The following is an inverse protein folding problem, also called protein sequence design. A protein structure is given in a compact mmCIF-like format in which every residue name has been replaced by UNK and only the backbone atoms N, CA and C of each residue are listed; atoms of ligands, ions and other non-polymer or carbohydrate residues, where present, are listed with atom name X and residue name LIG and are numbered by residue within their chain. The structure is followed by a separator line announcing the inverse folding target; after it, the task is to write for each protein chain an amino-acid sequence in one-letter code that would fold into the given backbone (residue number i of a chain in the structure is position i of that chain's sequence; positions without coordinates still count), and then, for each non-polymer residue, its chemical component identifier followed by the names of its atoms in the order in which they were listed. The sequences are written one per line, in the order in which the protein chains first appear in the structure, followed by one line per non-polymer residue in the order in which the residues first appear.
data_IF_804917649080
#
_entry.id   IF_804917649080
#
_cell.length_a   1.000
_cell.length_b   1.000
_cell.length_c   1.000
_cell.angle_alpha   90.00
_cell.angle_beta   90.00
_cell.angle_gamma   90.00
#
_symmetry.space_group_name_H-M   'P 1'
#
loop_
_entity.id
_entity.type
_entity.pdbx_description
1 polymer ?
#
# COMPACT_ATOMS: atom_id res chain seq x y z
N UNK A 1 51.42 37.91 -30.33
CA UNK A 1 51.56 39.66 -30.73
C UNK A 1 50.51 39.56 -29.10
N UNK A 2 51.04 39.82 -28.30
CA UNK A 2 50.86 40.10 -26.13
C UNK A 2 49.68 39.52 -25.56
N UNK A 3 50.30 39.43 -24.39
CA UNK A 3 49.00 38.58 -23.48
C UNK A 3 48.52 39.73 -22.96
N UNK A 4 47.27 39.82 -22.10
CA UNK A 4 46.63 40.14 -20.73
C UNK A 4 46.35 39.15 -19.85
N UNK A 5 47.35 39.26 -18.87
CA UNK A 5 46.99 40.22 -17.65
C UNK A 5 45.86 39.22 -16.22
N UNK A 6 46.45 38.51 -15.71
CA UNK A 6 45.99 38.12 -13.77
C UNK A 6 45.41 39.25 -13.60
N UNK A 7 44.30 39.08 -12.80
CA UNK A 7 43.98 40.18 -11.66
C UNK A 7 43.88 38.99 -10.18
N UNK A 8 44.81 38.85 -9.69
CA UNK A 8 44.74 37.90 -8.65
C UNK A 8 43.37 39.04 -7.68
N UNK A 9 43.09 38.12 -6.61
CA UNK A 9 42.02 38.85 -5.18
C UNK A 9 42.30 37.55 -4.19
N UNK A 10 43.57 37.50 -3.34
CA UNK A 10 43.59 36.91 -2.50
C UNK A 10 42.95 37.19 -1.43
N UNK A 11 41.95 35.83 -0.76
CA UNK A 11 42.26 35.55 0.33
C UNK A 11 41.47 36.34 1.70
N UNK A 12 40.22 35.83 1.65
CA UNK A 12 40.30 36.01 4.00
C UNK A 12 38.57 35.74 4.10
N UNK A 13 38.47 34.72 4.95
CA UNK A 13 37.37 34.20 5.39
C UNK A 13 36.82 32.92 5.88
N UNK A 14 37.68 32.07 5.68
CA UNK A 14 37.51 30.39 5.75
C UNK A 14 38.03 30.23 7.27
N UNK A 15 37.50 30.70 7.73
CA UNK A 15 37.87 30.38 9.46
C UNK A 15 36.85 31.08 10.29
N UNK A 16 35.34 31.00 10.60
CA UNK A 16 34.07 31.26 11.54
C UNK A 16 33.10 30.04 11.26
N UNK A 17 33.20 29.29 10.63
CA UNK A 17 32.43 28.38 10.59
C UNK A 17 32.47 26.70 11.46
N UNK A 18 32.95 26.75 12.14
CA UNK A 18 33.26 25.70 12.92
C UNK A 18 33.05 25.98 14.72
N UNK A 19 31.72 26.73 15.14
CA UNK A 19 31.66 26.37 16.67
C UNK A 19 30.13 26.67 16.51
N UNK A 20 29.48 25.84 15.83
CA UNK A 20 28.28 25.42 16.13
C UNK A 20 27.83 24.11 16.58
N UNK A 21 28.01 23.62 18.16
CA UNK A 21 28.14 22.40 18.19
C UNK A 21 27.22 21.48 18.11
N UNK A 22 26.86 20.85 17.60
CA UNK A 22 26.13 19.61 16.95
C UNK A 22 24.93 19.22 18.19
N UNK A 23 24.47 20.21 18.76
CA UNK A 23 23.16 18.96 20.06
C UNK A 23 22.10 19.13 19.00
N UNK A 24 22.29 17.69 18.99
CA UNK A 24 20.77 16.65 18.67
C UNK A 24 20.57 16.78 20.07
N UNK A 25 19.13 16.28 20.38
CA UNK A 25 18.58 16.50 22.06
C UNK A 25 18.87 14.79 21.87
N UNK A 26 19.71 13.92 23.15
CA UNK A 26 20.00 12.96 23.39
C UNK A 26 18.20 11.87 23.12
N UNK A 27 18.51 10.88 22.30
CA UNK A 27 17.43 9.98 22.44
C UNK A 27 16.51 9.52 23.82
N UNK A 28 15.23 10.44 23.77
CA UNK A 28 14.50 9.42 25.23
C UNK A 28 14.87 7.75 24.82
N UNK A 29 14.98 7.17 25.80
CA UNK A 29 15.20 5.61 26.26
C UNK A 29 13.25 5.62 25.90
N UNK A 30 13.46 4.36 25.33
CA UNK A 30 12.31 3.55 24.70
C UNK A 30 11.74 3.31 26.39
N UNK A 31 10.53 3.65 26.51
CA UNK A 31 9.75 2.98 27.63
C UNK A 31 9.11 1.96 27.03
N UNK A 32 9.64 0.82 27.28
CA UNK A 32 8.86 -0.80 27.41
C UNK A 32 7.63 -0.25 28.35
N UNK A 33 6.67 -0.14 27.58
CA UNK A 33 5.08 -0.09 28.04
C UNK A 33 5.10 -1.40 29.06
N UNK A 34 4.87 -1.25 30.41
CA UNK A 34 4.64 -2.46 31.04
C UNK A 34 3.17 -3.02 31.13
N UNK A 35 2.59 -3.33 29.97
CA UNK A 35 1.29 -4.27 30.09
C UNK A 35 0.54 -4.45 31.05
N UNK A 36 1.04 -4.82 32.37
CA UNK A 36 0.19 -5.51 33.37
C UNK A 36 -0.88 -4.42 33.82
N UNK A 37 -0.61 -3.46 33.44
CA UNK A 37 -1.89 -2.53 34.05
C UNK A 37 -3.02 -2.45 33.12
N UNK A 38 -3.62 -2.83 31.84
CA UNK A 38 -4.46 -2.82 31.49
C UNK A 38 -5.37 -4.37 31.45
N UNK A 39 -4.88 -5.47 31.93
CA UNK A 39 -6.26 -6.05 32.33
C UNK A 39 -6.73 -6.68 33.60
N UNK A 40 -6.39 -5.13 34.34
CA UNK A 40 -7.49 -4.79 35.74
C UNK A 40 -8.78 -4.62 35.15
N UNK A 41 -9.19 -4.35 34.09
CA UNK A 41 -10.53 -4.03 33.45
C UNK A 41 -11.27 -4.71 32.94
N UNK A 42 -10.51 -6.10 32.50
CA UNK A 42 -11.10 -7.07 31.65
C UNK A 42 -11.77 -8.40 31.99
N UNK A 43 -12.16 -8.31 33.77
CA UNK A 43 -12.23 -9.41 34.44
C UNK A 43 -13.91 -8.87 34.95
N UNK A 44 -14.75 -8.80 34.35
CA UNK A 44 -16.29 -9.21 35.16
C UNK A 44 -17.49 -9.28 33.35
N UNK A 45 -17.46 -9.80 32.30
CA UNK A 45 -18.76 -10.90 31.39
C UNK A 45 -18.17 -11.75 30.91
N UNK A 46 -18.68 -12.86 32.19
CA UNK A 46 -18.78 -14.16 31.69
C UNK A 46 -20.37 -14.06 31.20
N UNK A 47 -20.36 -14.27 29.98
CA UNK A 47 -21.70 -14.38 28.87
C UNK A 47 -21.59 -16.03 28.19
N UNK A 48 -22.58 -16.80 28.67
CA UNK A 48 -22.79 -18.03 28.09
C UNK A 48 -22.56 -18.36 26.80
N UNK A 49 -21.48 -19.88 26.39
CA UNK A 49 -21.23 -19.87 24.98
C UNK A 49 -22.44 -19.94 24.06
N UNK A 50 -22.02 -18.94 23.04
CA UNK A 50 -23.28 -19.23 21.64
C UNK A 50 -21.91 -19.94 20.64
N UNK A 51 -22.37 -21.52 20.31
CA UNK A 51 -21.34 -22.15 19.38
C UNK A 51 -21.22 -21.53 18.26
N UNK A 52 -19.78 -20.58 17.95
CA UNK A 52 -19.50 -20.66 16.79
C UNK A 52 -19.74 -21.01 15.49
N UNK A 53 -21.30 -20.08 14.74
CA UNK A 53 -21.17 -20.81 13.22
C UNK A 53 -20.22 -20.77 12.75
N UNK A 54 -19.62 -21.75 11.99
CA UNK A 54 -18.69 -21.65 10.74
C UNK A 54 -18.78 -20.23 9.92
N UNK A 55 -17.64 -19.51 9.60
CA UNK A 55 -18.00 -18.18 9.06
C UNK A 55 -17.60 -18.64 7.81
N UNK A 56 -19.34 -18.59 7.09
CA UNK A 56 -19.50 -18.56 5.73
C UNK A 56 -18.50 -17.78 5.21
N UNK A 57 -17.76 -19.02 4.25
CA UNK A 57 -17.09 -18.07 3.26
C UNK A 57 -17.34 -17.05 2.37
N UNK A 58 -16.95 -15.65 1.94
CA UNK A 58 -17.44 -14.47 1.60
C UNK A 58 -17.45 -15.23 -0.01
N UNK A 59 -16.47 -15.75 -0.70
CA UNK A 59 -17.11 -16.42 -1.89
C UNK A 59 -18.39 -16.60 -1.92
N UNK A 60 -19.30 -16.96 -1.13
CA UNK A 60 -20.67 -17.28 -1.25
C UNK A 60 -21.85 -15.90 -0.67
N UNK A 61 -21.16 -14.41 -0.07
CA UNK A 61 -21.77 -13.48 0.21
C UNK A 61 -21.22 -12.21 -0.64
N UNK A 62 -20.17 -12.50 -1.18
CA UNK A 62 -19.99 -11.26 -1.46
C UNK A 62 -19.68 -11.52 -3.63
N UNK A 63 -20.65 -11.04 -4.18
CA UNK A 63 -20.30 -11.60 -5.67
C UNK A 63 -19.31 -10.64 -6.26
N UNK A 64 -18.62 -11.85 -6.71
CA UNK A 64 -17.03 -10.73 -7.76
C UNK A 64 -17.37 -10.73 -9.30
N UNK A 65 -19.06 -10.40 -9.25
CA UNK A 65 -19.56 -9.88 -10.90
C UNK A 65 -19.35 -8.12 -10.38
N UNK A 66 -19.04 -7.35 -9.05
CA UNK A 66 -19.23 -6.47 -8.55
C UNK A 66 -20.42 -5.50 -8.49
N UNK A 67 -21.45 -6.53 -8.11
CA UNK A 67 -23.21 -5.76 -7.83
C UNK A 67 -22.95 -5.02 -6.42
N UNK A 68 -22.28 -4.69 -6.24
CA UNK A 68 -22.13 -4.16 -4.57
C UNK A 68 -21.35 -3.08 -4.75
N UNK A 69 -21.97 -1.87 -4.15
CA UNK A 69 -20.83 -0.52 -4.27
C UNK A 69 -20.40 -0.13 -3.30
N UNK A 70 -20.71 -0.67 -1.50
CA UNK A 70 -19.75 -0.66 -0.89
C UNK A 70 -18.66 -0.84 -0.39
N UNK A 71 -18.58 -2.50 -1.47
CA UNK A 71 -17.26 -2.94 -1.12
C UNK A 71 -15.84 -3.16 -2.27
N UNK A 72 -15.21 -3.11 -2.38
CA UNK A 72 -14.07 -3.50 -3.61
C UNK A 72 -13.82 -4.72 -3.48
N UNK A 73 -14.32 -5.44 -4.82
CA UNK A 73 -13.83 -6.76 -5.28
C UNK A 73 -13.06 -7.28 -6.14
N UNK A 74 -11.59 -7.67 -6.48
CA UNK A 74 -11.31 -7.79 -7.81
C UNK A 74 -11.99 -9.02 -8.31
N UNK A 75 -11.96 -8.81 -9.91
CA UNK A 75 -12.62 -9.80 -10.94
C UNK A 75 -11.98 -11.24 -10.63
N UNK A 76 -12.99 -11.89 -11.15
CA UNK A 76 -12.10 -13.37 -11.64
C UNK A 76 -11.45 -13.34 -12.71
N UNK A 77 -11.73 -12.63 -13.87
CA UNK A 77 -10.98 -11.74 -15.01
C UNK A 77 -10.16 -10.72 -15.15
N UNK A 78 -9.02 -10.85 -14.92
CA UNK A 78 -8.19 -10.10 -15.15
C UNK A 78 -7.89 -8.83 -16.25
N UNK A 79 -8.93 -9.17 -17.24
CA UNK A 79 -8.91 -8.25 -18.63
C UNK A 79 -10.28 -7.60 -18.03
N UNK A 80 -10.92 -8.16 -17.27
CA UNK A 80 -12.00 -6.84 -16.51
C UNK A 80 -11.47 -5.36 -16.13
N UNK A 81 -10.19 -5.58 -15.73
CA UNK A 81 -9.94 -4.39 -15.04
C UNK A 81 -8.96 -3.84 -16.31
N UNK A 82 -9.06 -4.10 -17.55
CA UNK A 82 -8.19 -2.97 -18.46
C UNK A 82 -9.45 -2.19 -19.23
N UNK A 83 -9.00 -1.03 -19.13
CA UNK A 83 -9.22 0.31 -19.80
C UNK A 83 -8.65 0.48 -21.18
N UNK A 84 -9.15 0.41 -22.35
CA UNK A 84 -8.24 0.76 -23.77
C UNK A 84 -8.58 2.17 -23.83
N UNK A 85 -7.17 3.09 -23.91
CA UNK A 85 -6.87 4.37 -24.11
C UNK A 85 -6.59 4.44 -24.88
N UNK A 86 -6.22 5.34 -25.82
CA UNK A 86 -5.58 6.24 -26.87
C UNK A 86 -4.38 6.29 -26.32
N UNK A 87 -3.60 7.65 -25.71
CA UNK A 87 -2.82 8.04 -24.62
C UNK A 87 -3.16 8.54 -23.31
N UNK A 88 -2.81 7.82 -22.10
CA UNK A 88 -2.97 8.06 -20.78
C UNK A 88 -2.96 10.09 -20.72
N UNK A 89 -1.88 10.56 -21.58
CA UNK A 89 -1.50 11.95 -21.74
C UNK A 89 -2.86 12.48 -22.28
N UNK A 90 -3.40 12.14 -23.05
CA UNK A 90 -4.82 12.86 -24.04
C UNK A 90 -5.91 11.94 -23.62
N UNK A 91 -5.82 11.49 -22.71
CA UNK A 91 -7.09 10.67 -22.23
C UNK A 91 -8.71 11.85 -22.14
N UNK A 92 -9.57 10.92 -22.55
CA UNK A 92 -10.70 11.62 -22.75
C UNK A 92 -11.75 11.64 -21.75
N UNK A 93 -12.37 12.83 -21.24
CA UNK A 93 -13.35 12.91 -19.93
C UNK A 93 -13.94 11.28 -19.81
N UNK A 94 -14.71 10.93 -20.96
CA UNK A 94 -15.51 9.66 -20.98
C UNK A 94 -14.43 8.49 -20.40
N UNK A 95 -12.93 8.31 -21.02
CA UNK A 95 -11.90 7.38 -20.14
C UNK A 95 -11.77 7.72 -19.33
N UNK A 96 -12.10 8.86 -18.38
CA UNK A 96 -11.42 8.99 -17.12
C UNK A 96 -12.68 8.80 -16.28
N UNK A 97 -14.12 8.94 -16.55
CA UNK A 97 -15.21 8.31 -15.96
C UNK A 97 -15.09 6.89 -15.66
N UNK A 98 -14.90 6.24 -16.95
CA UNK A 98 -14.74 4.78 -17.09
C UNK A 98 -13.48 4.14 -16.25
N UNK A 99 -12.05 4.91 -15.55
CA UNK A 99 -11.46 4.70 -15.15
C UNK A 99 -11.92 5.25 -13.35
N UNK A 100 -12.27 6.13 -13.30
CA UNK A 100 -12.62 6.65 -12.29
C UNK A 100 -13.75 5.51 -11.95
N UNK A 101 -14.98 5.24 -12.01
CA UNK A 101 -15.76 3.78 -12.21
C UNK A 101 -15.03 2.38 -11.67
N UNK A 102 -13.93 2.10 -12.29
CA UNK A 102 -13.15 1.00 -12.33
C UNK A 102 -12.27 1.28 -10.88
N UNK A 103 -11.75 2.02 -10.67
CA UNK A 103 -10.67 2.19 -9.69
C UNK A 103 -11.70 2.04 -7.92
N UNK A 104 -13.08 2.82 -8.71
CA UNK A 104 -14.15 3.09 -7.20
C UNK A 104 -14.85 1.36 -7.16
N UNK A 105 -15.21 0.75 -8.31
CA UNK A 105 -15.70 -0.52 -7.91
C UNK A 105 -14.45 -1.90 -7.70
N UNK A 106 -13.31 -1.54 -8.13
CA UNK A 106 -12.04 -3.16 -8.03
C UNK A 106 -11.21 -2.59 -7.03
N UNK A 107 -10.78 -0.99 -7.01
CA UNK A 107 -9.68 -1.02 -6.20
C UNK A 107 -8.67 -0.80 -7.25
N UNK A 108 -8.46 -1.64 -8.42
CA UNK A 108 -7.22 -1.75 -9.41
C UNK A 108 -8.32 -0.99 -10.62
N UNK A 109 -6.83 -0.75 -11.49
CA UNK A 109 -7.66 -0.16 -13.47
C UNK A 109 -6.17 -0.99 -13.75
N UNK A 110 -6.23 -1.21 -15.41
CA UNK A 110 -4.79 -1.35 -16.12
C UNK A 110 -5.26 -0.43 -17.36
N UNK A 111 -4.51 0.74 -17.54
CA UNK A 111 -4.73 1.57 -18.99
C UNK A 111 -3.90 0.78 -19.67
N UNK A 112 -4.61 0.43 -20.87
CA UNK A 112 -4.06 -0.10 -21.98
C UNK A 112 -3.86 0.55 -23.19
N UNK A 113 -2.56 1.64 -23.48
CA UNK A 113 -2.32 2.66 -24.10
C UNK A 113 -2.06 2.16 -25.70
N UNK A 114 -3.29 2.41 -26.35
CA UNK A 114 -2.66 2.29 -28.07
C UNK A 114 -1.68 3.21 -28.81
N UNK A 115 -1.13 4.19 -28.29
CA UNK A 115 -0.14 5.15 -28.62
C UNK A 115 0.55 5.13 -27.28
N UNK A 116 1.62 4.23 -27.16
CA UNK A 116 3.13 4.29 -26.21
C UNK A 116 4.02 5.12 -26.61
N UNK A 117 4.02 6.28 -25.82
CA UNK A 117 5.29 6.99 -26.04
C UNK A 117 6.72 6.76 -25.24
N UNK A 118 7.47 7.49 -24.61
CA UNK A 118 8.68 7.01 -23.47
C UNK A 118 8.26 6.82 -22.10
N UNK A 119 6.71 7.39 -21.80
CA UNK A 119 5.84 6.81 -20.73
C UNK A 119 6.03 8.04 -19.90
N UNK A 120 6.85 9.34 -19.44
CA UNK A 120 6.72 9.92 -19.06
C UNK A 120 5.68 11.15 -19.46
N UNK A 121 4.88 11.59 -20.23
CA UNK A 121 4.00 12.26 -20.54
C UNK A 121 2.62 11.33 -19.49
N UNK A 122 2.43 10.05 -19.74
CA UNK A 122 1.51 9.20 -18.86
C UNK A 122 1.97 9.34 -17.03
N UNK A 123 2.87 9.63 -17.07
CA UNK A 123 3.35 10.25 -15.40
C UNK A 123 2.73 11.70 -15.30
N UNK A 124 3.22 12.73 -15.85
CA UNK A 124 2.68 13.76 -15.86
C UNK A 124 1.27 13.97 -15.50
N UNK A 125 0.15 13.19 -16.56
CA UNK A 125 -1.35 13.24 -16.31
C UNK A 125 -1.49 12.18 -14.86
N UNK A 126 -0.97 11.14 -14.90
CA UNK A 126 -0.67 10.70 -13.01
C UNK A 126 -0.64 11.08 -11.78
N UNK A 127 0.15 12.18 -12.35
CA UNK A 127 0.91 13.38 -11.23
C UNK A 127 -0.48 14.15 -10.91
N UNK A 128 -0.94 14.48 -11.76
CA UNK A 128 -2.18 15.56 -11.79
C UNK A 128 -3.64 15.13 -11.06
N UNK A 129 -3.62 13.36 -11.43
CA UNK A 129 -4.82 13.48 -11.25
C UNK A 129 -4.54 12.60 -9.67
N UNK A 130 -3.49 11.82 -8.81
CA UNK A 130 -3.25 11.64 -7.59
C UNK A 130 -2.36 12.28 -6.97
N UNK A 131 -2.14 13.71 -7.73
CA UNK A 131 -1.34 14.63 -6.91
C UNK A 131 0.48 14.19 -6.18
N UNK A 132 0.82 14.77 -4.86
CA UNK A 132 2.05 14.94 -4.80
C UNK A 132 2.69 12.97 -4.52
N UNK A 133 3.75 13.16 -5.35
CA UNK A 133 4.17 12.07 -4.94
C UNK A 133 4.72 11.10 -3.37
N UNK A 134 5.09 10.49 -2.87
CA UNK A 134 5.91 10.11 -1.73
C UNK A 134 7.21 9.76 -2.11
N UNK A 135 8.29 10.55 -1.59
CA UNK A 135 9.12 10.49 -2.00
C UNK A 135 10.00 9.13 -1.29
N UNK A 136 10.77 8.39 -2.32
CA UNK A 136 11.78 7.00 -2.08
C UNK A 136 13.26 7.76 -1.99
N UNK A 137 14.23 6.95 -1.99
CA UNK A 137 15.62 6.61 -1.74
C UNK A 137 15.98 6.43 -2.93
N UNK A 138 15.51 5.54 -3.88
CA UNK A 138 15.42 5.35 -5.25
C UNK A 138 14.81 6.14 -6.43
N UNK A 139 14.28 7.02 -6.08
CA UNK A 139 13.66 7.84 -7.40
C UNK A 139 14.85 8.54 -8.10
N UNK A 140 14.29 8.76 -9.20
CA UNK A 140 15.35 9.42 -9.96
C UNK A 140 14.65 10.77 -10.36
N UNK A 141 15.07 11.50 -11.26
CA UNK A 141 14.70 12.79 -10.79
C UNK A 141 13.10 13.88 -11.89
N UNK A 142 12.43 12.57 -12.02
CA UNK A 142 11.14 12.17 -12.48
C UNK A 142 10.31 11.66 -11.49
N UNK A 143 11.12 11.47 -9.96
CA UNK A 143 10.00 11.01 -8.97
C UNK A 143 9.71 9.44 -9.15
N UNK A 144 9.87 8.75 -10.24
CA UNK A 144 10.11 7.41 -10.57
C UNK A 144 11.16 6.42 -9.93
N UNK A 145 10.48 5.23 -9.45
CA UNK A 145 11.39 4.21 -8.88
C UNK A 145 11.18 3.06 -10.29
N UNK A 146 12.60 2.81 -10.66
CA UNK A 146 12.93 1.98 -11.85
C UNK A 146 12.98 0.61 -10.93
N UNK A 147 12.36 -0.16 -11.05
CA UNK A 147 12.63 -1.84 -10.52
C UNK A 147 13.01 -2.73 -12.08
N UNK A 148 14.58 -3.22 -11.77
CA UNK A 148 14.70 -3.43 -12.52
C UNK A 148 16.17 -4.67 -12.20
N UNK A 149 16.36 -5.96 -12.32
CA UNK A 149 17.19 -6.44 -11.56
C UNK A 149 18.78 -6.34 -12.19
N UNK A 150 19.00 -5.84 -13.22
CA UNK A 150 20.13 -5.60 -13.97
C UNK A 150 20.90 -4.03 -13.12
N UNK A 151 19.88 -3.09 -12.41
CA UNK A 151 20.46 -2.03 -12.09
C UNK A 151 19.60 -2.00 -10.42
N UNK A 152 20.75 -3.28 -9.22
CA UNK A 152 20.97 -3.32 -7.95
C UNK A 152 20.14 -2.02 -7.37
N UNK A 153 19.39 -1.11 -6.93
CA UNK A 153 19.04 -0.23 -6.17
C UNK A 153 19.36 -0.46 -4.72
N UNK A 154 19.83 0.13 -3.64
CA UNK A 154 20.43 0.16 -2.69
C UNK A 154 19.08 -0.57 -1.78
N UNK A 155 17.82 -0.61 -2.77
CA UNK A 155 16.41 -1.35 -1.97
C UNK A 155 16.56 -2.41 -2.41
N UNK A 156 16.87 -3.89 -1.76
CA UNK A 156 16.14 -4.94 -1.59
C UNK A 156 15.15 -5.00 -2.94
N UNK A 157 15.14 -4.96 -3.73
CA UNK A 157 14.24 -5.71 -4.70
C UNK A 157 14.06 -7.06 -4.35
N UNK A 158 12.74 -7.26 -4.25
CA UNK A 158 12.43 -8.56 -3.43
C UNK A 158 13.30 -9.64 -4.76
N UNK A 159 14.35 -10.30 -4.34
CA UNK A 159 14.59 -11.76 -5.46
C UNK A 159 13.95 -12.25 -6.31
N UNK A 160 13.93 -11.65 -7.67
CA UNK A 160 13.42 -12.25 -8.72
C UNK A 160 12.99 -13.97 -8.61
N UNK A 161 13.69 -14.48 -8.29
CA UNK A 161 13.44 -15.81 -8.10
C UNK A 161 12.54 -16.18 -7.36
N UNK A 162 11.93 -15.92 -5.86
CA UNK A 162 11.33 -15.64 -5.47
C UNK A 162 10.20 -15.04 -5.54
N UNK A 163 8.57 -15.24 -4.91
CA UNK A 163 7.44 -14.35 -5.05
C UNK A 163 7.75 -13.31 -3.94
N UNK A 164 7.29 -12.35 -4.94
CA UNK A 164 7.05 -11.04 -3.65
C UNK A 164 5.71 -10.80 -3.37
N UNK A 165 5.60 -11.45 -1.79
CA UNK A 165 4.40 -11.58 -1.30
C UNK A 165 3.31 -10.36 -1.27
N UNK A 166 2.27 -10.98 -1.30
CA UNK A 166 1.21 -9.47 -1.28
C UNK A 166 1.11 -8.80 0.06
N UNK A 167 1.32 -7.38 -0.17
CA UNK A 167 1.63 -6.32 0.43
C UNK A 167 1.30 -5.16 -0.12
N UNK A 168 0.90 -4.13 0.91
CA UNK A 168 0.90 -2.87 0.81
C UNK A 168 1.86 -1.83 0.50
N UNK A 169 2.26 -0.68 -0.58
CA UNK A 169 3.25 -0.36 0.40
C UNK A 169 2.93 0.86 0.87
N UNK A 170 4.54 1.11 1.32
CA UNK A 170 4.63 2.05 2.54
C UNK A 170 3.85 1.54 4.24
N UNK A 171 3.55 0.38 4.21
CA UNK A 171 2.81 -0.18 5.75
C UNK A 171 3.48 -0.01 6.56
N UNK A 172 4.87 0.50 6.42
CA UNK A 172 6.00 0.82 7.54
C UNK A 172 5.96 2.32 8.23
N UNK A 173 5.13 2.59 7.52
CA UNK A 173 4.89 4.86 7.67
C UNK A 173 3.66 4.73 8.93
N UNK A 174 3.72 5.86 9.00
CA UNK A 174 2.18 6.50 9.90
C UNK A 174 0.96 6.87 8.56
N UNK A 175 1.89 7.09 7.47
CA UNK A 175 0.70 7.65 6.63
C UNK A 175 1.36 6.53 5.44
N UNK A 176 0.34 5.62 5.22
CA UNK A 176 0.91 4.64 3.79
C UNK A 176 0.46 5.66 2.72
N UNK A 177 0.71 5.45 1.76
CA UNK A 177 0.42 5.67 0.03
C UNK A 177 -1.04 5.09 -0.15
N UNK A 178 -1.71 6.40 -0.39
CA UNK A 178 -3.19 6.45 -0.92
C UNK A 178 -3.31 5.37 -2.54
N UNK A 179 -2.17 5.64 -3.23
CA UNK A 179 -2.29 4.82 -4.82
C UNK A 179 -0.85 4.83 -4.93
N UNK A 180 -0.56 3.74 -5.94
CA UNK A 180 -0.04 3.09 -6.64
C UNK A 180 0.24 3.09 -7.99
N UNK A 181 0.87 3.07 -8.66
CA UNK A 181 1.21 3.04 -10.55
C UNK A 181 2.51 1.87 -10.72
N UNK A 182 1.93 1.23 -11.76
CA UNK A 182 3.16 0.19 -11.83
C UNK A 182 2.70 0.42 -13.37
N UNK A 183 4.14 0.69 -14.24
CA UNK A 183 4.01 0.95 -15.85
C UNK A 183 5.40 -0.43 -15.70
N UNK A 184 4.48 -1.37 -16.87
CA UNK A 184 5.44 -2.42 -17.67
C UNK A 184 6.55 -1.17 -19.04
N UNK A 185 7.56 -1.43 -18.35
CA UNK A 185 8.72 -0.84 -19.64
C UNK A 185 9.07 -2.12 -20.60
N UNK A 186 9.52 -3.35 -19.47
CA UNK A 186 9.96 -4.51 -19.90
C UNK A 186 9.25 -5.75 -19.54
N UNK A 187 8.77 -6.71 -20.02
CA UNK A 187 8.25 -7.86 -19.45
C UNK A 187 9.09 -8.63 -19.64
N UNK A 188 9.06 -9.73 -18.44
CA UNK A 188 10.21 -11.15 -18.99
C UNK A 188 9.96 -11.72 -19.99
N UNK A 189 11.33 -11.94 -20.87
CA UNK A 189 11.08 -12.59 -22.16
C UNK A 189 10.22 -14.47 -21.81
N UNK A 190 10.96 -15.10 -21.47
CA UNK A 190 10.27 -16.46 -21.02
C UNK A 190 8.97 -15.94 -19.95
N UNK A 191 8.16 -15.16 -19.53
CA UNK A 191 7.47 -14.89 -18.83
C UNK A 191 7.76 -15.06 -17.46
N UNK A 192 6.19 -14.89 -16.52
CA UNK A 192 6.25 -14.36 -14.93
C UNK A 192 6.55 -13.21 -14.70
N UNK A 193 6.94 -12.83 -13.25
CA UNK A 193 6.95 -11.48 -13.32
C UNK A 193 5.54 -11.03 -13.14
N UNK A 194 4.02 -11.59 -13.35
CA UNK A 194 3.01 -11.00 -12.88
C UNK A 194 2.85 -10.68 -11.89
N UNK A 195 1.92 -9.32 -11.94
CA UNK A 195 1.25 -8.52 -11.02
C UNK A 195 0.41 -9.37 -10.25
N UNK A 196 0.40 -9.44 -8.78
CA UNK A 196 -0.55 -10.44 -8.07
C UNK A 196 -1.29 -9.41 -7.12
N UNK A 197 -2.53 -9.43 -7.15
CA UNK A 197 -3.79 -8.35 -6.30
C UNK A 197 -4.31 -9.42 -5.87
N UNK A 198 -4.51 -8.98 -3.99
CA UNK A 198 -5.19 -9.58 -3.21
C UNK A 198 -6.33 -8.20 -2.76
N UNK A 199 -7.89 -8.58 -2.54
CA UNK A 199 -8.26 -7.91 -2.35
C UNK A 199 -8.35 -7.48 -0.97
N UNK A 200 -8.48 -6.37 -0.19
CA UNK A 200 -8.65 -5.76 1.49
C UNK A 200 -9.99 -6.61 1.93
N UNK A 201 -10.47 -6.69 1.12
CA UNK A 201 -12.23 -7.52 1.39
C UNK A 201 -11.94 -8.35 1.75
N UNK A 202 -11.33 -9.09 1.02
CA UNK A 202 -11.07 -10.77 1.36
C UNK A 202 -10.34 -10.97 2.83
N UNK A 203 -9.24 -9.98 3.30
CA UNK A 203 -8.61 -10.04 4.10
C UNK A 203 -9.77 -9.76 5.72
N UNK A 204 -10.33 -9.09 5.35
CA UNK A 204 -11.58 -8.75 6.02
C UNK A 204 -12.23 -9.83 6.92
N UNK A 205 -12.83 -10.60 5.29
CA UNK A 205 -13.64 -11.66 5.76
C UNK A 205 -13.15 -12.82 6.23
N UNK A 206 -11.93 -12.70 6.67
CA UNK A 206 -11.27 -13.76 7.89
C UNK A 206 -11.43 -13.47 8.90
N UNK A 207 -12.07 -12.12 9.59
CA UNK A 207 -12.11 -12.01 10.83
C UNK A 207 -13.21 -11.83 11.03
N UNK A 208 -13.54 -12.25 12.33
CA UNK A 208 -14.89 -11.75 13.18
C UNK A 208 -14.89 -10.37 13.23
N UNK A 209 -16.06 -9.60 14.51
CA UNK A 209 -16.04 -8.13 13.91
C UNK A 209 -15.06 -8.11 15.39
N UNK A 210 -15.21 -9.08 16.38
CA UNK A 210 -14.02 -8.23 17.85
C UNK A 210 -12.82 -8.59 16.89
N UNK A 211 -12.62 -9.41 16.43
CA UNK A 211 -11.24 -9.55 16.03
C UNK A 211 -10.26 -8.39 15.15
N UNK A 212 -11.42 -7.57 14.30
CA UNK A 212 -11.39 -6.90 13.43
C UNK A 212 -11.33 -5.33 14.83
N UNK A 213 -12.06 -5.48 15.11
CA UNK A 213 -12.12 -3.91 16.36
C UNK A 213 -10.53 -4.11 17.21
N UNK A 214 -10.18 -5.04 17.40
CA UNK A 214 -8.97 -5.47 17.85
C UNK A 214 -7.60 -4.97 16.86
N UNK A 215 -7.91 -5.45 15.91
CA UNK A 215 -6.76 -5.27 14.87
C UNK A 215 -6.93 -3.44 14.56
N UNK A 216 -8.22 -2.82 14.87
CA UNK A 216 -7.83 -1.39 14.54
C UNK A 216 -7.55 -0.44 15.74
N UNK A 217 -6.83 -1.19 17.03
CA UNK A 217 -6.42 -0.45 17.80
C UNK A 217 -4.72 0.15 17.28
N UNK A 218 -3.91 0.45 17.78
CA UNK A 218 -2.45 1.12 17.63
C UNK A 218 -1.54 0.19 18.27
N UNK A 219 -0.60 -0.60 17.61
CA UNK A 219 0.20 -1.51 18.43
C UNK A 219 -0.18 -2.74 18.17
N UNK A 220 -1.32 -3.50 18.24
CA UNK A 220 -1.35 -4.44 17.26
C UNK A 220 -0.68 -5.45 16.51
N UNK A 221 -0.24 -4.65 15.71
CA UNK A 221 0.88 -5.00 14.37
C UNK A 221 1.47 -3.73 14.40
N UNK A 222 3.11 -4.06 14.31
CA UNK A 222 4.01 -3.08 14.14
C UNK A 222 4.66 -3.62 12.78
N UNK A 223 4.57 -2.92 11.38
CA UNK A 223 5.45 -3.26 10.16
C UNK A 223 6.84 -2.33 10.22
N UNK A 224 7.69 -2.60 9.63
CA UNK A 224 9.03 -2.15 10.10
C UNK A 224 10.10 -2.45 8.48
N UNK A 225 10.72 -1.31 8.06
CA UNK A 225 11.68 -1.30 6.83
C UNK A 225 13.08 -2.03 7.17
N UNK A 226 13.63 -2.57 6.99
CA UNK A 226 14.99 -2.50 7.50
C UNK A 226 15.77 -2.48 6.22
N UNK A 227 16.95 -1.88 6.27
CA UNK A 227 18.36 -1.98 5.16
C UNK A 227 18.78 -2.43 5.40
N UNK A 228 18.98 -3.35 3.79
CA UNK A 228 20.02 -4.10 4.10
C UNK A 228 21.39 -3.86 4.66
N UNK A 229 21.95 -5.02 5.26
CA UNK A 229 22.64 -5.59 5.70
C UNK A 229 22.62 -5.70 7.59
N UNK A 230 22.40 -4.51 8.58
CA UNK A 230 22.08 -5.03 10.05
C UNK A 230 21.56 -5.65 10.20
N UNK A 231 20.55 -5.78 9.88
CA UNK A 231 19.25 -5.81 10.84
C UNK A 231 18.15 -5.30 11.37
N UNK A 232 18.64 -4.11 11.51
CA UNK A 232 18.21 -2.80 12.41
C UNK A 232 17.02 -2.57 11.42
N UNK A 233 15.85 -1.99 12.22
CA UNK A 233 14.34 -0.89 11.72
C UNK A 233 15.05 0.36 11.33
N UNK A 234 14.77 0.63 9.79
CA UNK A 234 14.70 2.03 9.59
C UNK A 234 13.43 3.09 10.12
N UNK A 235 12.75 2.20 9.76
CA UNK A 235 11.26 2.78 10.14
C UNK A 235 10.29 2.14 10.63
N UNK A 236 9.67 1.47 11.57
CA UNK A 236 8.67 1.21 11.76
C UNK A 236 7.22 2.03 12.79
N UNK A 237 6.40 1.66 12.00
CA UNK A 237 5.12 1.83 12.27
C UNK A 237 4.36 0.77 13.05
N UNK A 238 3.12 1.61 14.20
CA UNK A 238 2.21 0.80 15.17
C UNK A 238 0.80 1.30 14.73
N UNK A 239 1.13 1.92 13.99
CA UNK A 239 -0.66 2.27 13.49
C UNK A 239 -1.46 1.58 13.34
N UNK A 240 -3.06 1.36 13.09
CA UNK A 240 -3.73 0.27 13.09
C UNK A 240 -3.54 -0.70 11.76
N UNK A 241 -4.10 -2.48 11.98
CA UNK A 241 -3.65 -2.36 10.84
C UNK A 241 -5.16 -1.88 9.91
N UNK A 242 -6.20 -1.72 10.21
CA UNK A 242 -7.28 -1.40 10.07
C UNK A 242 -7.90 0.36 10.59
N UNK A 243 -8.39 0.82 9.43
CA UNK A 243 -9.07 2.24 9.56
C UNK A 243 -9.82 2.50 9.17
N UNK A 244 -11.41 3.37 9.52
CA UNK A 244 -11.82 4.04 9.00
C UNK A 244 -11.37 5.31 8.05
N UNK A 245 -11.26 5.90 7.41
CA UNK A 245 -11.50 7.10 6.84
C UNK A 245 -12.31 7.89 7.29
N UNK A 246 -12.31 8.89 7.82
CA UNK A 246 -13.43 10.35 8.10
C UNK A 246 -13.96 10.76 7.26
N UNK A 247 -13.01 10.81 6.39
CA UNK A 247 -13.95 12.06 5.46
C UNK A 247 -14.83 10.79 4.25
N UNK A 248 -14.63 9.75 4.04
CA UNK A 248 -15.47 9.10 3.18
C UNK A 248 -16.14 7.91 3.69
N UNK A 249 -15.57 7.61 5.23
CA UNK A 249 -16.69 6.53 5.81
C UNK A 249 -15.98 4.84 5.49
N UNK A 250 -14.73 5.21 4.70
CA UNK A 250 -14.15 3.74 4.19
C UNK A 250 -13.56 2.82 5.15
N UNK A 251 -13.52 1.40 4.94
CA UNK A 251 -12.14 1.08 5.81
C UNK A 251 -11.31 0.67 5.20
N UNK A 252 -10.09 1.28 5.81
CA UNK A 252 -8.42 0.97 5.24
C UNK A 252 -7.68 0.06 5.72
N UNK A 253 -7.15 -0.99 4.96
CA UNK A 253 -6.19 -1.40 5.30
C UNK A 253 -4.77 -1.31 4.83
N UNK A 254 -3.68 -1.69 5.88
CA UNK A 254 -2.41 -1.86 5.20
C UNK A 254 -2.25 -3.50 5.67
N UNK A 255 -1.38 -3.50 4.79
CA UNK A 255 -1.41 -5.14 5.09
C UNK A 255 0.42 -5.52 4.64
N UNK A 256 1.29 -6.39 5.38
CA UNK A 256 1.84 -7.41 4.74
C UNK A 256 1.77 -8.36 5.16
N UNK A 257 2.21 -9.74 4.67
CA UNK A 257 2.60 -11.09 4.52
C UNK A 257 3.67 -11.30 5.39
N UNK A 258 3.61 -12.37 6.35
CA UNK A 258 4.82 -12.17 6.90
C UNK A 258 6.09 -12.43 6.06
N UNK A 259 6.94 -11.72 5.54
CA UNK A 259 8.08 -12.10 5.28
C UNK A 259 9.39 -11.15 5.42
N UNK A 260 9.53 -11.04 6.70
CA UNK A 260 11.02 -10.79 7.47
C UNK A 260 10.89 -9.29 7.53
N UNK A 261 9.60 -8.52 7.24
CA UNK A 261 9.25 -7.23 6.84
C UNK A 261 8.19 -6.75 8.37
N UNK A 262 7.69 -8.28 8.81
CA UNK A 262 6.85 -7.64 9.79
C UNK A 262 7.59 -7.28 11.20
N UNK A 263 7.34 -6.50 11.76
CA UNK A 263 7.63 -6.20 13.17
C UNK A 263 7.16 -6.94 13.92
N UNK A 264 6.61 -6.72 15.42
CA UNK A 264 5.52 -7.00 16.37
C UNK A 264 4.38 -7.67 15.91
N UNK A 265 3.93 -8.76 16.77
CA UNK A 265 2.74 -9.09 16.14
C UNK A 265 2.24 -9.08 17.78
N UNK A 266 1.38 -8.38 18.32
CA UNK A 266 0.36 -8.76 19.81
C UNK A 266 -0.29 -10.60 19.70
N UNK A 267 -0.04 -10.80 21.02
CA UNK A 267 -0.13 -12.40 20.99
C UNK A 267 -1.91 -12.39 20.66
N UNK A 268 -2.39 -11.33 20.98
CA UNK A 268 -3.92 -11.78 21.44
C UNK A 268 -4.03 -11.97 19.96
N UNK A 269 -3.65 -10.93 19.24
CA UNK A 269 -4.32 -10.86 17.20
C UNK A 269 -3.43 -11.76 16.42
N UNK A 270 -2.00 -12.38 16.87
CA UNK A 270 -1.49 -13.34 16.22
C UNK A 270 -2.27 -14.50 15.44
N UNK A 271 -3.17 -14.74 15.94
CA UNK A 271 -3.90 -15.84 14.76
C UNK A 271 -4.84 -15.51 13.75
N UNK A 272 -5.69 -14.03 14.31
CA UNK A 272 -6.20 -13.49 13.16
C UNK A 272 -5.32 -13.17 11.94
N UNK A 273 -3.98 -12.65 12.23
CA UNK A 273 -3.06 -12.34 11.36
C UNK A 273 -2.36 -13.33 10.75
N UNK A 274 -2.45 -14.41 11.32
CA UNK A 274 -2.46 -15.88 10.72
C UNK A 274 -3.27 -15.96 9.32
N UNK A 275 -4.32 -16.22 9.94
CA UNK A 275 -5.65 -16.31 9.21
C UNK A 275 -5.42 -15.57 8.13
N UNK A 276 -5.45 -14.28 8.09
CA UNK A 276 -5.25 -13.19 6.90
C UNK A 276 -3.82 -13.37 6.33
N UNK A 277 -3.00 -13.92 6.60
CA UNK A 277 -1.71 -14.32 6.15
C UNK A 277 -1.95 -15.39 5.10
N UNK A 278 -2.62 -16.28 5.57
CA UNK A 278 -3.16 -17.93 4.65
C UNK A 278 -3.81 -17.48 3.95
N UNK A 279 -5.33 -16.63 4.09
CA UNK A 279 -6.39 -15.95 3.13
C UNK A 279 -5.06 -14.84 1.53
N UNK A 280 -4.10 -14.41 1.82
CA UNK A 280 -3.52 -13.68 1.24
C UNK A 280 -2.62 -14.63 0.18
N UNK A 281 -1.93 -15.91 0.46
CA UNK A 281 -1.13 -16.91 0.17
C UNK A 281 -1.80 -18.08 -0.37
N UNK A 282 -3.11 -17.52 -0.82
CA UNK A 282 -4.53 -18.63 -1.54
C UNK A 282 -4.38 -18.46 -3.15
N UNK A 283 -4.43 -18.93 -4.06
CA UNK A 283 -4.25 -18.57 -5.32
C UNK A 283 -5.83 -18.38 -5.38
N UNK A 284 -6.95 -18.95 -5.10
CA UNK A 284 -8.18 -18.56 -5.10
C UNK A 284 -8.59 -17.11 -4.74
N UNK A 285 -7.83 -16.27 -3.88
CA UNK A 285 -7.99 -14.94 -3.59
C UNK A 285 -6.78 -13.97 -4.34
N UNK A 286 -6.38 -14.36 -5.51
CA UNK A 286 -5.26 -14.01 -5.86
C UNK A 286 -5.68 -13.71 -7.26
N UNK A 287 -5.54 -12.23 -7.37
CA UNK A 287 -5.97 -11.97 -9.34
C UNK A 287 -4.44 -12.00 -9.76
N UNK A 288 -3.90 -12.52 -10.82
CA UNK A 288 -2.85 -12.74 -11.17
C UNK A 288 -3.15 -11.45 -12.81
N UNK A 289 -2.28 -10.18 -12.31
CA UNK A 289 -2.42 -9.52 -13.73
C UNK A 289 -1.35 -8.79 -14.31
N UNK A 290 -0.98 -9.89 -15.25
CA UNK A 290 0.27 -9.65 -16.76
C UNK A 290 0.24 -8.64 -17.17
N UNK A 291 1.30 -8.26 -17.28
CA UNK A 291 1.71 -6.68 -17.33
C UNK A 291 2.00 -6.28 -19.23
N UNK A 292 1.44 -5.74 -19.82
CA UNK A 292 3.15 -5.95 -21.81
C UNK A 292 3.44 -4.55 -21.27
N UNK A 293 4.55 -4.25 -21.88
CA UNK A 293 5.47 -3.19 -22.04
C UNK A 293 3.97 -1.80 -22.75
N UNK A 294 4.08 -0.86 -21.89
CA UNK A 294 3.69 0.39 -22.13
C UNK A 294 1.99 0.24 -21.69
N UNK A 295 1.89 -1.06 -20.54
CA UNK A 295 0.33 -1.10 -19.98
C UNK A 295 0.76 0.25 -18.22
N UNK A 296 -0.16 0.30 -17.84
CA UNK A 296 -0.02 0.57 -15.91
C UNK A 296 -1.08 0.45 -15.41
N UNK A 297 -0.99 -0.74 -14.32
CA UNK A 297 -1.61 -0.82 -13.21
C UNK A 297 -1.81 0.26 -12.61
N UNK A 298 -2.83 0.05 -12.00
CA UNK A 298 -3.12 1.73 -11.15
C UNK A 298 -4.17 0.83 -9.77
N UNK A 299 -3.19 1.38 -8.83
CA UNK A 299 -4.02 0.65 -8.04
C UNK A 299 -4.70 1.51 -6.33
N UNK A 300 -5.82 1.22 -5.86
CA UNK A 300 -5.68 1.81 -4.47
C UNK A 300 -4.81 1.02 -2.90
N UNK A 301 -4.05 1.28 -2.80
CA UNK A 301 -2.79 0.82 -2.36
C UNK A 301 -3.21 0.38 -0.66
N UNK A 302 -4.63 0.95 -0.05
CA UNK A 302 -5.22 0.96 1.00
C UNK A 302 -7.00 0.18 1.08
N UNK A 303 -7.03 -0.42 -0.23
CA UNK A 303 -7.79 -1.13 -0.59
C UNK A 303 -7.23 -2.71 -1.21
N UNK A 304 -6.17 -2.73 -1.81
CA UNK A 304 -5.70 -3.52 -2.71
C UNK A 304 -4.12 -3.89 -2.19
N UNK A 305 -3.90 -5.14 -1.77
CA UNK A 305 -2.50 -5.58 -1.48
C UNK A 305 -2.18 -6.24 -2.96
N UNK A 306 -0.85 -6.27 -3.51
CA UNK A 306 0.02 -6.50 -4.54
C UNK A 306 1.04 -7.04 -3.80
N UNK A 307 1.61 -8.18 -5.20
CA UNK A 307 2.77 -9.25 -4.77
C UNK A 307 2.84 -9.13 -6.41
N UNK A 308 4.48 -10.00 -6.41
CA UNK A 308 4.41 -10.54 -7.62
C UNK A 308 5.10 -12.09 -8.37
N UNK A 309 4.38 -13.07 -8.93
CA UNK A 309 5.36 -13.96 -9.41
C UNK A 309 6.63 -14.14 -9.25
N UNK A 310 7.51 -15.26 -9.69
CA UNK A 310 9.02 -15.76 -9.55
C UNK A 310 9.07 -15.38 -11.19
N UNK A 311 10.33 -14.95 -11.62
CA UNK A 311 10.63 -14.75 -13.12
C UNK A 311 12.05 -14.96 -12.82
N UNK A 312 12.92 -15.60 -14.12
CA UNK A 312 14.22 -15.74 -14.03
C UNK A 312 15.25 -14.25 -13.89
N UNK A 313 15.97 -15.20 -13.14
CA UNK A 313 16.65 -13.42 -13.00
C UNK A 313 17.91 -12.70 -13.04
N UNK A 314 18.18 -13.21 -14.88
CA UNK A 314 18.97 -12.67 -15.61
C UNK A 314 18.08 -12.34 -17.32
N UNK A 315 16.57 -12.22 -16.65
CA UNK A 315 15.64 -11.81 -17.41
C UNK A 315 15.74 -10.30 -17.30
N UNK A 316 15.71 -9.69 -18.81
CA UNK A 316 15.42 -8.02 -18.35
C UNK A 316 14.05 -8.11 -18.04
N UNK A 317 13.76 -7.41 -17.18
CA UNK A 317 12.54 -6.85 -16.44
C UNK A 317 12.49 -5.66 -15.94
N UNK A 318 11.54 -4.68 -16.60
CA UNK A 318 11.53 -3.56 -16.08
C UNK A 318 10.24 -2.27 -15.78
N UNK A 319 9.81 -1.90 -14.66
CA UNK A 319 8.47 -1.83 -14.33
C UNK A 319 9.40 -0.35 -13.91
N UNK A 320 8.63 0.96 -13.84
CA UNK A 320 8.20 2.11 -13.46
C UNK A 320 7.46 1.82 -12.01
N UNK A 321 7.60 2.51 -10.79
CA UNK A 321 6.73 2.34 -9.84
C UNK A 321 6.74 4.31 -9.31
N UNK A 322 5.18 4.66 -9.03
CA UNK A 322 5.21 6.08 -8.14
C UNK A 322 4.05 5.74 -7.07
N UNK A 323 4.31 6.43 -6.01
CA UNK A 323 3.36 6.03 -4.97
C UNK A 323 2.81 7.71 -4.56
N UNK A 324 1.46 7.65 -4.55
CA UNK A 324 1.27 8.87 -4.22
C UNK A 324 0.27 9.02 -2.39
N UNK A 325 0.47 10.67 -2.51
CA UNK A 325 -0.77 10.87 -1.32
C UNK A 325 -2.10 10.79 -1.64
N UNK A 326 -2.67 10.94 -2.79
CA UNK A 326 -3.82 10.72 -3.14
C UNK A 326 -4.57 11.98 -2.87
N UNK A 327 -3.96 13.31 -3.13
CA UNK A 327 -4.35 14.44 -2.95
C UNK A 327 -4.67 15.57 -4.23
N UNK A 328 -4.68 14.94 -5.36
CA UNK A 328 -4.89 15.66 -6.91
C UNK A 328 -6.50 15.61 -7.25
N UNK A 329 -6.29 15.75 -8.31
CA UNK A 329 -7.56 15.71 -9.42
C UNK A 329 -8.56 15.46 -9.20
N UNK A 330 -8.41 14.06 -9.31
CA UNK A 330 -9.71 12.96 -8.61
C UNK A 330 -9.91 12.53 -7.72
N UNK A 331 -8.71 12.89 -6.68
CA UNK A 331 -8.87 12.48 -5.23
C UNK A 331 -10.37 12.64 -4.77
N UNK A 332 -11.13 13.40 -4.80
CA UNK A 332 -12.15 14.02 -4.80
C UNK A 332 -13.55 12.87 -5.44
N UNK A 333 -13.16 11.95 -6.62
CA UNK A 333 -14.49 11.21 -7.13
C UNK A 333 -13.86 9.70 -7.05
N UNK A 334 -12.69 9.11 -6.10
CA UNK A 334 -12.02 8.01 -6.03
C UNK A 334 -12.32 7.95 -4.55
N UNK A 335 -12.92 6.83 -4.50
CA UNK A 335 -12.99 6.07 -2.95
C UNK A 335 -11.66 5.69 -2.67
N UNK A 336 -10.93 5.70 -1.86
CA UNK A 336 -10.31 4.86 -0.99
C UNK A 336 -10.35 4.23 0.34
N UNK A 337 -10.30 2.80 -0.03
CA UNK A 337 -10.61 1.84 1.12
C UNK A 337 -11.18 0.38 0.45
N UNK A 338 -11.55 -0.33 1.30
CA UNK A 338 -11.46 -2.14 0.91
C UNK A 338 -13.44 -1.84 0.61
N UNK A 339 -14.14 -1.33 1.73
CA UNK A 339 -15.18 -1.77 1.82
C UNK A 339 -16.22 -0.09 2.92
N UNK A 340 -16.95 0.26 2.41
CA UNK A 340 -18.05 0.96 3.36
C UNK A 340 -18.20 0.73 5.02
N UNK A 341 -17.78 1.01 5.67
CA UNK A 341 -17.85 0.65 7.04
C UNK A 341 -19.14 0.30 7.72
N UNK A 342 -19.80 0.27 7.30
CA UNK A 342 -21.51 0.19 7.58
C UNK A 342 -22.12 -0.73 6.37
N UNK A 343 -21.10 -1.20 5.29
CA UNK A 343 -21.69 -2.27 4.46
C UNK A 343 -22.83 -3.27 5.28
N UNK A 344 -23.27 -3.89 4.73
CA UNK A 344 -23.96 -5.40 4.77
C UNK A 344 -23.24 -6.39 5.24
N UNK A 345 -21.67 -6.63 4.80
CA UNK A 345 -20.91 -7.40 4.78
C UNK A 345 -20.97 -7.59 6.57
N UNK A 346 -20.61 -6.43 7.46
CA UNK A 346 -21.19 -5.85 9.20
C UNK A 346 -22.70 -6.12 9.37
N UNK A 347 -23.23 -6.68 8.63
CA UNK A 347 -24.63 -6.92 9.26
C UNK A 347 -24.56 -8.01 11.02
N UNK A 348 -25.23 -7.08 11.37
CA UNK A 348 -24.84 -7.40 12.92
C UNK A 348 -23.63 -6.20 14.07
N UNK A 349 -22.73 -6.00 12.95
CA UNK A 349 -21.66 -5.26 13.68
C UNK A 349 -22.62 -3.59 13.73
N UNK A 350 -23.68 -3.38 13.19
CA UNK A 350 -24.24 -2.11 12.93
C UNK A 350 -24.54 -1.41 14.45
N UNK A 351 -24.87 -1.55 15.23
CA UNK A 351 -24.95 -2.05 17.05
C UNK A 351 -23.78 -1.75 17.54
N UNK A 352 -22.45 -1.86 17.02
CA UNK A 352 -21.07 -2.00 17.82
C UNK A 352 -20.29 -0.83 16.82
N UNK A 353 -20.68 -0.68 15.96
CA UNK A 353 -19.56 0.40 14.93
C UNK A 353 -20.84 1.85 15.09
N UNK A 354 -20.30 2.54 16.00
CA UNK A 354 -20.63 3.79 16.47
C UNK A 354 -19.65 4.45 15.70
N UNK A 355 -19.67 5.15 14.62
CA UNK A 355 -18.37 6.19 14.06
C UNK A 355 -18.66 7.63 14.81
N UNK A 356 -19.26 7.93 15.71
CA UNK A 356 -19.63 8.55 16.28
C UNK A 356 -18.57 8.64 17.84
N UNK A 357 -18.41 7.60 18.17
CA UNK A 357 -17.46 7.00 19.31
C UNK A 357 -16.33 6.79 18.87
N UNK A 358 -15.83 6.28 17.52
CA UNK A 358 -14.17 5.87 17.09
C UNK A 358 -13.65 7.11 16.86
N UNK A 359 -13.03 7.87 17.54
CA UNK A 359 -12.06 8.84 17.29
C UNK A 359 -10.72 8.60 17.04
N UNK A 360 -9.96 8.67 15.81
CA UNK A 360 -8.14 7.49 15.77
C UNK A 360 -7.53 8.94 16.15
N UNK A 361 -7.75 10.44 16.50
CA UNK A 361 -7.15 11.33 17.37
C UNK A 361 -7.10 11.22 18.36
N UNK A 362 -8.06 10.27 19.79
CA UNK A 362 -8.20 9.86 20.29
C UNK A 362 -7.10 8.79 20.86
N UNK A 363 -6.47 8.48 19.75
CA UNK A 363 -5.31 7.90 19.68
C UNK A 363 -4.30 8.36 20.15
N UNK A 364 -3.91 8.23 21.31
CA UNK A 364 -2.02 8.60 21.62
C UNK A 364 -1.52 7.76 21.08
N UNK A 365 -0.73 8.01 20.25
CA UNK A 365 0.62 7.18 19.23
C UNK A 365 2.10 7.18 20.35
#
# INVERSE_FOLDING_TARGET
MKPLQALGLRGARAAELVALGNRFPKQLPCRTFNIRHINKMATESTMAGESRKPAVPLQEVVPRDGSRDDVKVLPNDPDTLRLRVKSIANITPEEQQEFVFMMNRYGAAVLVQEEFDDGLQAYKTLDRWFGRCIPHDAMNEHGIVEINPAKPTSINTANPKKEHLPHTDDAYTDSPSAFLTLQCRQSAPSGGGESVLVSGADLVTALSNEELRTLMQPGMVSMGRRPAGDGSWMKVSSIPLFWVDKSSGWLQVRWRCNDGCLGDVAEEVKPSYEQMDAVARKEVHQLVVPLVPGEVLVMDNRAVAHGRRPYESDEPRVMWRKNYVGNGELAAQLTSGTCAAFSSMFDGLHSMFDPSSWDPSKIKL
#
